data_IF_770159124940
#
_entry.id   IF_770159124940
#
_cell.length_a   1.000
_cell.length_b   1.000
_cell.length_c   1.000
_cell.angle_alpha   90.00
_cell.angle_beta   90.00
_cell.angle_gamma   90.00
#
_symmetry.space_group_name_H-M   'P 1'
#
loop_
_entity.id
_entity.type
_entity.pdbx_description
1 polymer ?
#
# COMPACT_ATOMS: atom_id res chain seq x y z
N UNK A 1 -14.18 12.76 25.59
CA UNK A 1 -14.33 13.97 24.33
C UNK A 1 -14.30 14.38 23.10
N UNK A 2 -14.28 13.63 22.01
CA UNK A 2 -14.12 13.27 20.87
C UNK A 2 -13.37 14.99 20.66
N UNK A 3 -11.89 14.70 20.22
CA UNK A 3 -10.35 15.44 20.35
C UNK A 3 -10.27 16.12 18.65
N UNK A 4 -10.46 17.35 18.84
CA UNK A 4 -10.05 18.18 17.63
C UNK A 4 -10.48 17.84 16.74
N UNK A 5 -11.44 19.38 15.80
CA UNK A 5 -11.79 19.49 14.79
C UNK A 5 -10.75 19.02 13.44
N UNK A 6 -11.48 18.35 12.06
CA UNK A 6 -10.70 18.35 11.31
C UNK A 6 -9.51 18.84 11.04
N UNK A 7 -9.38 20.07 11.05
CA UNK A 7 -8.22 21.01 11.12
C UNK A 7 -7.13 20.37 11.95
N UNK A 8 -7.33 20.48 13.22
CA UNK A 8 -6.40 20.02 14.28
C UNK A 8 -5.54 18.53 14.02
N UNK A 9 -6.84 17.50 13.38
CA UNK A 9 -6.76 16.29 12.96
C UNK A 9 -5.52 16.50 12.01
N UNK A 10 -5.98 16.89 11.03
CA UNK A 10 -5.03 17.12 9.89
C UNK A 10 -3.53 17.46 10.22
N UNK A 11 -3.34 18.28 11.23
CA UNK A 11 -2.10 18.80 11.50
C UNK A 11 -1.55 17.57 12.66
N UNK A 12 -1.89 17.09 13.26
CA UNK A 12 -1.39 15.59 14.14
C UNK A 12 -0.72 14.67 12.95
N UNK A 13 -1.54 14.56 12.28
CA UNK A 13 -1.40 13.28 11.52
C UNK A 13 -0.37 13.52 9.93
N UNK A 14 -0.38 14.92 9.68
CA UNK A 14 0.83 15.82 8.87
C UNK A 14 2.31 16.00 9.96
N UNK A 15 2.33 15.90 10.83
CA UNK A 15 3.49 15.23 11.30
C UNK A 15 4.19 14.21 11.94
N UNK A 16 2.89 13.34 11.89
CA UNK A 16 3.57 12.13 11.75
C UNK A 16 3.84 11.37 10.59
N UNK A 17 3.24 11.83 9.40
CA UNK A 17 3.62 11.47 8.41
C UNK A 17 4.97 12.14 7.45
N UNK A 18 5.30 12.74 7.83
CA UNK A 18 6.88 13.53 7.82
C UNK A 18 7.65 13.16 8.30
N UNK A 19 7.48 12.78 10.05
CA UNK A 19 8.35 11.84 10.50
C UNK A 19 8.59 10.66 9.84
N UNK A 20 7.49 9.87 9.44
CA UNK A 20 7.53 8.38 9.06
C UNK A 20 8.27 8.83 7.74
N UNK A 21 7.93 9.30 6.90
CA UNK A 21 8.64 9.83 5.72
C UNK A 21 10.07 9.90 5.56
N UNK A 22 10.60 10.77 6.34
CA UNK A 22 11.99 10.92 6.77
C UNK A 22 12.47 9.65 7.07
N UNK A 23 12.50 8.89 7.97
CA UNK A 23 12.67 7.66 8.91
C UNK A 23 12.78 6.36 7.97
N UNK A 24 11.22 6.34 7.00
CA UNK A 24 11.17 5.61 5.92
C UNK A 24 12.49 5.31 4.91
N UNK A 25 12.69 6.74 4.29
CA UNK A 25 14.18 6.87 3.33
C UNK A 25 15.21 6.55 3.89
N UNK A 26 15.40 6.92 5.33
CA UNK A 26 16.75 6.70 5.97
C UNK A 26 17.03 5.04 6.11
N UNK A 27 15.95 4.59 6.52
CA UNK A 27 15.67 3.21 6.57
C UNK A 27 16.09 1.95 5.36
N UNK A 28 15.37 2.54 4.13
CA UNK A 28 15.67 1.86 2.84
C UNK A 28 16.82 1.58 2.34
N UNK A 29 17.63 3.04 2.62
CA UNK A 29 18.80 3.27 2.11
C UNK A 29 20.23 2.24 2.82
N UNK A 30 19.58 2.20 4.54
CA UNK A 30 20.32 1.62 5.18
C UNK A 30 20.17 -0.06 4.96
N UNK A 31 18.76 -0.45 4.29
CA UNK A 31 18.75 -2.00 4.05
C UNK A 31 19.20 -1.99 2.57
N UNK A 32 19.13 -0.96 1.57
CA UNK A 32 19.84 -0.81 0.28
C UNK A 32 21.34 -1.54 0.13
N UNK A 33 21.72 -1.02 1.17
CA UNK A 33 23.12 -0.85 1.69
C UNK A 33 23.68 -2.50 1.83
N UNK A 34 22.64 -2.70 2.59
CA UNK A 34 22.78 -4.56 3.29
C UNK A 34 22.38 -5.47 2.08
N UNK A 35 21.46 -4.88 0.92
CA UNK A 35 21.54 -5.82 -0.60
C UNK A 35 22.47 -5.83 -1.17
N UNK A 36 23.29 -4.00 -1.51
CA UNK A 36 24.21 -4.61 -2.20
C UNK A 36 25.41 -5.38 -1.68
N UNK A 37 25.87 -5.22 -0.53
CA UNK A 37 26.54 -6.54 0.29
C UNK A 37 26.73 -7.57 0.44
N UNK A 38 24.62 -7.88 0.12
CA UNK A 38 24.54 -9.27 -0.41
C UNK A 38 24.72 -9.60 -1.81
N UNK A 39 25.30 -8.77 -2.73
CA UNK A 39 25.00 -9.11 -3.78
C UNK A 39 23.67 -9.22 -4.80
N UNK A 40 22.84 -7.75 -4.14
CA UNK A 40 21.83 -7.62 -4.91
C UNK A 40 21.99 -7.24 -6.57
N UNK A 41 21.48 -7.38 -7.30
CA UNK A 41 21.29 -7.57 -8.59
C UNK A 41 20.68 -6.38 -9.44
N UNK A 42 20.28 -6.02 -8.59
CA UNK A 42 18.59 -4.74 -8.83
C UNK A 42 17.19 -5.53 -9.56
N UNK A 43 17.14 -6.49 -9.32
CA UNK A 43 15.76 -7.09 -9.34
C UNK A 43 14.95 -7.87 -7.99
N UNK A 44 14.21 -7.06 -8.16
CA UNK A 44 13.52 -7.51 -6.70
C UNK A 44 13.09 -9.21 -6.61
N UNK A 45 13.45 -9.83 -6.07
CA UNK A 45 13.30 -11.15 -5.65
C UNK A 45 12.46 -11.99 -5.05
N UNK A 46 11.37 -11.84 -5.81
CA UNK A 46 10.12 -13.00 -5.28
C UNK A 46 10.46 -14.53 -4.32
N UNK A 47 10.10 -13.57 -3.19
CA UNK A 47 10.33 -15.29 -2.23
C UNK A 47 9.15 -16.27 -2.64
N UNK A 48 8.01 -16.35 -3.12
CA UNK A 48 7.01 -16.95 -3.73
C UNK A 48 6.52 -16.60 -5.15
N UNK A 49 6.50 -17.74 -6.20
CA UNK A 49 5.53 -17.24 -7.06
C UNK A 49 4.34 -16.98 -6.46
N UNK A 50 3.52 -16.07 -7.61
CA UNK A 50 2.43 -15.79 -7.28
C UNK A 50 1.43 -16.86 -8.32
N UNK A 51 0.86 -17.17 -7.16
CA UNK A 51 -0.06 -18.43 -7.53
C UNK A 51 -1.77 -18.00 -7.55
N UNK A 52 -2.23 -17.89 -9.15
CA UNK A 52 -3.46 -16.88 -9.03
C UNK A 52 -4.58 -18.65 -7.97
N UNK A 53 -4.94 -18.55 -7.03
CA UNK A 53 -5.79 -19.45 -6.51
C UNK A 53 -6.99 -19.74 -6.58
N UNK A 54 -7.93 -20.13 -6.59
CA UNK A 54 -9.82 -20.16 -7.14
C UNK A 54 -10.33 -19.13 -5.96
N UNK A 55 -9.65 -19.01 -4.58
CA UNK A 55 -10.56 -18.08 -4.01
C UNK A 55 -9.89 -16.99 -4.00
N UNK A 56 -8.63 -16.32 -4.84
CA UNK A 56 -8.27 -15.40 -5.13
C UNK A 56 -9.10 -14.25 -6.44
N UNK A 57 -9.30 -15.50 -7.84
CA UNK A 57 -10.01 -15.30 -8.27
C UNK A 57 -11.76 -15.01 -8.37
N UNK A 58 -12.29 -15.58 -7.01
CA UNK A 58 -13.39 -15.60 -7.09
C UNK A 58 -13.70 -13.99 -6.44
N UNK A 59 -12.83 -14.07 -5.49
CA UNK A 59 -12.68 -12.09 -5.01
C UNK A 59 -12.63 -11.08 -5.70
N UNK A 60 -11.79 -11.35 -6.77
CA UNK A 60 -11.46 -10.07 -7.91
C UNK A 60 -12.67 -10.48 -9.00
N UNK A 61 -13.27 -11.70 -9.43
CA UNK A 61 -14.62 -11.04 -9.97
C UNK A 61 -15.48 -10.73 -9.05
N UNK A 62 -16.28 -11.46 -7.82
CA UNK A 62 -17.19 -10.64 -6.96
C UNK A 62 -16.78 -8.68 -7.40
N UNK A 63 -15.58 -7.92 -6.89
CA UNK A 63 -15.37 -6.62 -6.76
C UNK A 63 -15.56 -6.31 -8.23
N UNK A 64 -15.19 -7.19 -9.26
CA UNK A 64 -15.58 -6.52 -10.96
C UNK A 64 -17.16 -6.74 -10.56
N UNK A 65 -17.98 -7.51 -10.73
CA UNK A 65 -19.22 -7.58 -10.78
C UNK A 65 -20.22 -6.47 -9.82
N UNK A 66 -19.35 -6.16 -8.61
CA UNK A 66 -19.95 -5.00 -7.77
C UNK A 66 -20.05 -3.65 -8.54
N UNK A 67 -18.83 -3.48 -8.92
CA UNK A 67 -18.44 -2.26 -9.65
C UNK A 67 -19.05 -2.02 -11.00
N UNK A 68 -19.04 -2.97 -11.82
CA UNK A 68 -19.76 -3.15 -13.04
C UNK A 68 -21.40 -3.12 -12.79
N UNK A 69 -21.80 -3.84 -11.42
CA UNK A 69 -23.69 -3.25 -11.06
C UNK A 69 -23.50 -1.86 -10.67
N UNK A 70 -22.27 -1.19 -9.55
CA UNK A 70 -22.69 0.14 -9.50
C UNK A 70 -22.67 1.49 -10.74
N UNK A 71 -21.58 1.05 -11.64
CA UNK A 71 -21.36 1.73 -12.75
C UNK A 71 -22.74 1.84 -13.84
N UNK A 72 -23.41 0.36 -13.76
CA UNK A 72 -24.69 0.48 -14.68
C UNK A 72 -25.60 1.39 -13.82
N UNK A 73 -26.21 1.20 -12.25
CA UNK A 73 -26.92 1.80 -11.70
C UNK A 73 -26.63 3.10 -11.96
N UNK A 74 -25.54 4.02 -12.34
CA UNK A 74 -25.28 4.98 -12.23
C UNK A 74 -25.59 5.35 -13.58
N UNK A 75 -25.53 4.90 -14.78
CA UNK A 75 -25.56 5.25 -16.48
C UNK A 75 -27.10 4.98 -16.67
N UNK A 76 -27.65 4.47 -15.63
CA UNK A 76 -29.43 4.33 -16.07
C UNK A 76 -30.27 5.45 -15.48
#
# INVERSE_FOLDING_TARGET
RPGGGLRWRARVSGHLVGTLFVRSIERSERVHAAMLARGYDGEARRLAPFRLDARSAAVGAVILLYGCCVQLAVRL
#
